data_IF_631033333661
#
_entry.id   IF_631033333661
#
_cell.length_a   1.000
_cell.length_b   1.000
_cell.length_c   1.000
_cell.angle_alpha   90.00
_cell.angle_beta   90.00
_cell.angle_gamma   90.00
#
_symmetry.space_group_name_H-M   'P 1'
#
loop_
_entity.id
_entity.type
_entity.pdbx_description
1 polymer ?
#
# COMPACT_ATOMS: atom_id res chain seq x y z
N UNK A 1 -30.05 -10.16 0.87
CA UNK A 1 -28.59 -10.40 0.75
C UNK A 1 -28.54 -9.99 -0.77
N UNK A 2 -27.28 -9.03 -0.74
CA UNK A 2 -26.54 -8.32 -1.79
C UNK A 2 -25.83 -9.76 -2.32
N UNK A 3 -26.50 -10.09 -3.61
CA UNK A 3 -25.72 -11.15 -4.63
C UNK A 3 -24.54 -10.42 -5.23
N UNK A 4 -23.25 -10.89 -3.92
CA UNK A 4 -21.77 -10.32 -4.57
C UNK A 4 -21.75 -10.74 -6.22
N UNK A 5 -21.46 -9.66 -7.25
CA UNK A 5 -20.97 -10.15 -8.46
C UNK A 5 -19.86 -10.71 -8.36
N UNK A 6 -19.84 -12.28 -8.62
CA UNK A 6 -18.94 -12.97 -8.95
C UNK A 6 -17.20 -12.31 -9.32
N UNK A 7 -18.16 -12.11 -10.70
CA UNK A 7 -16.47 -11.34 -11.72
C UNK A 7 -16.10 -9.77 -10.95
N UNK A 8 -16.61 -8.95 -10.15
CA UNK A 8 -15.85 -8.35 -9.50
C UNK A 8 -15.26 -8.63 -8.38
N UNK A 9 -15.67 -9.91 -7.51
CA UNK A 9 -15.21 -9.94 -6.00
C UNK A 9 -13.82 -11.28 -6.67
N UNK A 10 -13.86 -11.80 -8.01
CA UNK A 10 -12.45 -12.35 -8.49
C UNK A 10 -11.69 -10.87 -9.22
N UNK A 11 -11.92 -9.65 -9.46
CA UNK A 11 -11.17 -8.63 -9.65
C UNK A 11 -10.48 -8.16 -8.47
N UNK A 12 -11.15 -8.48 -7.34
CA UNK A 12 -10.58 -7.78 -6.33
C UNK A 12 -9.58 -8.69 -5.52
N UNK A 13 -9.62 -10.17 -5.85
CA UNK A 13 -8.71 -11.18 -5.17
C UNK A 13 -7.87 -11.05 -6.39
N UNK A 14 -7.83 -10.66 -7.42
CA UNK A 14 -6.79 -10.84 -8.39
C UNK A 14 -5.95 -9.62 -8.08
N UNK A 15 -6.66 -8.61 -7.19
CA UNK A 15 -5.68 -7.26 -6.62
C UNK A 15 -5.01 -7.78 -5.98
N UNK A 16 -5.83 -8.54 -4.57
CA UNK A 16 -4.92 -8.69 -3.42
C UNK A 16 -4.30 -9.58 -3.29
N UNK A 17 -4.03 -10.73 -4.73
CA UNK A 17 -3.01 -11.69 -4.69
C UNK A 17 -2.10 -11.45 -3.96
N UNK A 18 -1.20 -11.91 -3.59
CA UNK A 18 0.75 -12.10 -3.22
C UNK A 18 1.19 -12.65 -4.60
N UNK A 19 0.69 -12.86 -5.21
CA UNK A 19 1.23 -13.60 -7.03
C UNK A 19 1.33 -12.24 -7.81
N UNK A 20 -0.01 -11.14 -7.12
CA UNK A 20 0.34 -10.19 -8.31
C UNK A 20 1.78 -9.23 -8.81
N UNK A 21 2.00 -9.58 -10.23
CA UNK A 21 3.13 -9.85 -10.93
C UNK A 21 4.09 -7.92 -10.45
N UNK A 22 3.42 -7.07 -9.83
CA UNK A 22 3.88 -5.98 -9.57
C UNK A 22 5.25 -5.44 -8.18
N UNK A 23 5.54 -6.80 -7.77
CA UNK A 23 6.88 -6.74 -6.89
C UNK A 23 6.67 -5.52 -5.74
N UNK A 24 5.79 -6.40 -4.94
CA UNK A 24 5.18 -5.72 -3.85
C UNK A 24 6.09 -6.53 -2.45
N UNK A 25 6.61 -5.73 -1.94
CA UNK A 25 6.95 -5.88 -0.21
C UNK A 25 6.67 -5.01 0.21
N UNK A 26 5.65 -4.35 0.09
CA UNK A 26 5.20 -3.51 1.26
C UNK A 26 5.10 -3.50 2.98
N UNK A 27 5.80 -2.73 3.58
CA UNK A 27 5.93 -2.84 5.49
C UNK A 27 6.97 -3.80 5.59
N UNK A 28 7.86 -3.89 4.79
CA UNK A 28 9.25 -4.90 5.03
C UNK A 28 9.75 -4.39 5.43
N UNK A 29 9.91 -2.61 5.17
CA UNK A 29 11.04 -1.54 5.46
C UNK A 29 11.06 -1.26 7.29
N UNK A 30 12.54 -1.54 7.48
CA UNK A 30 12.72 -1.31 9.01
C UNK A 30 12.29 -2.39 10.35
N UNK A 31 12.11 -3.40 9.28
CA UNK A 31 11.96 -5.25 10.10
C UNK A 31 12.99 -5.41 10.42
N UNK A 32 14.39 -5.62 9.32
CA UNK A 32 15.48 -5.96 9.69
C UNK A 32 16.24 -5.34 10.52
N UNK A 33 16.05 -3.99 10.88
CA UNK A 33 16.79 -3.20 11.72
C UNK A 33 15.86 -3.22 13.12
N UNK A 34 14.71 -3.78 13.29
CA UNK A 34 14.09 -3.85 14.13
C UNK A 34 14.63 -5.09 14.93
N UNK A 35 14.81 -6.48 14.05
CA UNK A 35 15.29 -7.39 14.69
C UNK A 35 16.70 -7.44 15.37
N UNK A 36 17.77 -6.45 14.51
CA UNK A 36 18.97 -6.13 14.74
C UNK A 36 18.83 -5.79 16.40
N UNK A 37 18.09 -4.37 16.48
CA UNK A 37 18.08 -3.81 17.93
C UNK A 37 17.37 -4.31 18.92
N UNK A 38 16.60 -5.87 18.28
CA UNK A 38 15.87 -6.62 19.27
C UNK A 38 14.49 -6.10 20.07
N UNK A 39 13.75 -5.10 18.70
CA UNK A 39 12.84 -4.76 18.83
C UNK A 39 11.68 -5.81 18.64
N UNK A 40 12.10 -6.63 17.70
CA UNK A 40 11.39 -8.14 17.09
C UNK A 40 12.27 -9.31 17.47
N UNK A 41 12.25 -10.03 18.25
CA UNK A 41 12.44 -10.94 18.99
C UNK A 41 11.88 -12.26 19.26
N UNK A 42 10.64 -12.25 19.11
CA UNK A 42 10.09 -13.25 18.82
C UNK A 42 8.62 -13.34 18.26
N UNK A 43 7.14 -14.50 18.49
CA UNK A 43 6.23 -14.34 17.79
C UNK A 43 5.60 -12.82 18.36
N UNK A 44 5.41 -12.56 19.84
CA UNK A 44 4.61 -11.53 20.26
C UNK A 44 4.79 -10.33 20.23
N UNK A 45 6.59 -9.81 20.15
CA UNK A 45 6.96 -8.63 19.58
C UNK A 45 6.61 -8.49 18.05
N UNK A 46 7.20 -9.73 17.36
CA UNK A 46 6.67 -9.72 15.96
C UNK A 46 5.02 -8.73 15.59
N UNK A 47 4.11 -9.18 16.42
CA UNK A 47 3.33 -8.89 16.27
C UNK A 47 2.12 -7.64 16.23
N UNK A 48 3.21 -7.20 17.91
CA UNK A 48 3.19 -5.88 18.41
C UNK A 48 3.58 -5.18 17.27
N UNK A 49 5.05 -5.23 16.70
CA UNK A 49 5.35 -4.20 16.18
C UNK A 49 4.53 -4.21 14.41
N UNK A 50 4.25 -5.27 13.72
CA UNK A 50 3.20 -4.97 12.53
C UNK A 50 1.64 -4.45 13.05
N UNK A 51 0.94 -4.74 14.04
CA UNK A 51 -0.42 -3.97 14.92
C UNK A 51 0.62 -2.39 14.46
N UNK A 52 1.09 -1.85 15.28
CA UNK A 52 1.82 -0.29 15.12
C UNK A 52 2.05 -0.12 13.36
N UNK A 53 2.60 -0.89 12.20
CA UNK A 53 3.11 -0.53 11.55
C UNK A 53 1.68 -0.38 10.62
N UNK A 54 0.58 -1.35 11.09
CA UNK A 54 -0.43 -0.78 10.49
C UNK A 54 -1.30 -0.07 10.74
N UNK A 55 -1.36 0.65 12.11
CA UNK A 55 -2.35 1.42 12.55
C UNK A 55 -1.81 2.46 12.05
N UNK A 56 -0.44 3.07 11.90
CA UNK A 56 0.32 4.17 11.87
C UNK A 56 0.77 4.40 10.80
N UNK A 57 0.98 3.52 9.63
CA UNK A 57 1.16 3.89 8.63
C UNK A 57 0.04 3.55 7.31
N UNK A 58 -1.16 2.62 7.86
CA UNK A 58 -2.24 1.83 6.81
C UNK A 58 -2.96 2.89 7.31
N UNK A 59 -3.69 2.98 8.48
CA UNK A 59 -4.81 3.08 9.29
C UNK A 59 -5.35 4.43 9.23
N UNK A 60 -3.96 5.23 9.61
CA UNK A 60 -4.02 6.72 9.64
C UNK A 60 -3.12 7.46 8.86
N UNK A 61 -3.22 6.78 7.29
CA UNK A 61 -3.00 7.63 6.61
C UNK A 61 -2.72 7.09 5.21
N UNK A 62 -2.43 5.95 4.68
CA UNK A 62 -2.65 5.72 3.47
C UNK A 62 -4.25 5.37 2.76
N UNK A 63 -4.65 4.61 3.58
CA UNK A 63 -6.22 4.32 3.74
C UNK A 63 -6.87 5.12 3.42
N UNK A 64 -7.18 6.49 4.38
CA UNK A 64 -7.59 8.12 4.41
C UNK A 64 -7.70 8.34 2.67
N UNK A 65 -6.21 8.45 2.63
CA UNK A 65 -5.60 9.07 1.52
C UNK A 65 -6.24 8.27 0.27
N UNK A 66 -5.87 7.15 0.50
CA UNK A 66 -6.55 6.38 -0.65
C UNK A 66 -8.12 6.21 -0.89
N UNK A 67 -8.77 6.48 0.31
CA UNK A 67 -10.26 6.90 0.07
C UNK A 67 -10.69 8.09 -0.84
N UNK A 68 -9.54 9.29 -0.65
CA UNK A 68 -9.29 10.56 -1.13
C UNK A 68 -9.37 10.15 -2.49
N UNK A 69 -8.14 10.12 -3.17
CA UNK A 69 -8.17 9.83 -4.32
C UNK A 69 -9.07 8.69 -5.13
N UNK A 70 -9.71 7.90 -4.35
CA UNK A 70 -10.92 6.91 -5.24
C UNK A 70 -12.09 7.75 -4.77
N UNK A 71 -12.20 8.83 -4.44
CA UNK A 71 -13.65 10.29 -4.37
C UNK A 71 -13.47 11.02 -5.39
N UNK A 72 -12.15 11.56 -5.88
CA UNK A 72 -11.88 12.62 -6.81
C UNK A 72 -11.20 11.90 -7.51
N UNK A 73 -11.48 10.70 -8.03
CA UNK A 73 -10.51 10.44 -9.65
C UNK A 73 -10.85 11.02 -10.70
N UNK A 74 -12.04 11.50 -10.52
CA UNK A 74 -12.90 12.47 -11.66
C UNK A 74 -12.65 13.85 -11.73
N UNK A 75 -12.03 14.64 -10.59
CA UNK A 75 -11.92 15.81 -10.52
C UNK A 75 -9.72 15.56 -10.55
N UNK A 76 -9.32 16.48 -11.03
CA UNK A 76 -7.72 16.35 -11.62
C UNK A 76 -7.25 17.15 -10.44
N UNK A 77 -7.72 18.47 -10.22
CA UNK A 77 -7.34 19.27 -9.50
C UNK A 77 -7.60 18.68 -7.79
N UNK A 78 -8.38 18.14 -6.97
CA UNK A 78 -8.57 17.67 -5.65
C UNK A 78 -7.49 16.23 -5.83
N UNK A 79 -7.68 15.91 -7.06
CA UNK A 79 -7.03 14.31 -6.81
C UNK A 79 -5.33 14.83 -6.77
N UNK A 80 -4.35 16.07 -7.43
CA UNK A 80 -3.54 16.13 -7.68
C UNK A 80 -2.80 16.49 -5.63
N UNK A 81 -3.79 17.04 -5.35
CA UNK A 81 -3.56 17.22 -3.89
C UNK A 81 -3.58 16.14 -3.09
N UNK A 82 -4.32 15.22 -2.95
CA UNK A 82 -3.98 14.10 -2.56
C UNK A 82 -2.98 13.05 -3.27
N UNK A 83 -2.71 12.99 -4.24
CA UNK A 83 -1.14 12.39 -5.13
C UNK A 83 0.15 13.01 -4.42
N UNK A 84 0.06 14.32 -4.76
CA UNK A 84 1.36 15.59 -3.89
C UNK A 84 1.20 15.16 -2.21
N UNK A 85 0.33 15.11 -1.49
CA UNK A 85 0.29 14.61 -0.12
C UNK A 85 0.94 13.15 0.15
N UNK A 86 0.84 12.05 -0.63
CA UNK A 86 0.94 10.94 -0.39
C UNK A 86 2.94 11.05 -0.97
N UNK A 87 3.08 11.98 -2.10
CA UNK A 87 4.41 11.39 -2.90
C UNK A 87 5.27 12.54 -1.53
N UNK A 88 4.99 13.56 -0.79
CA UNK A 88 5.41 14.22 -0.31
C UNK A 88 5.62 13.43 1.36
N UNK A 89 4.91 12.12 1.53
CA UNK A 89 5.06 11.38 2.95
C UNK A 89 6.32 10.38 3.08
N UNK A 90 6.79 10.21 1.52
CA UNK A 90 7.59 8.76 1.30
C UNK A 90 9.01 9.17 1.69
N UNK A 91 9.21 10.39 2.56
CA UNK A 91 10.55 11.51 3.33
C UNK A 91 12.02 10.63 2.89
N UNK A 92 12.08 10.01 1.71
CA UNK A 92 13.21 9.82 1.62
C UNK A 92 13.32 9.29 -0.08
N UNK A 93 14.25 9.58 -0.92
CA UNK A 93 13.89 9.47 -2.46
C UNK A 93 14.14 7.57 -2.47
N UNK A 94 14.39 6.41 -1.63
CA UNK A 94 14.37 5.20 -1.81
C UNK A 94 12.96 4.83 -1.70
N UNK A 95 12.68 5.52 -0.62
CA UNK A 95 11.18 4.90 -0.21
C UNK A 95 9.97 5.96 -1.53
N UNK A 96 10.57 6.69 -1.93
CA UNK A 96 9.78 7.43 -3.15
C UNK A 96 10.18 6.46 -4.74
N UNK A 97 11.08 6.35 -4.73
CA UNK A 97 11.65 5.31 -5.95
C UNK A 97 10.79 4.00 -5.65
N UNK A 98 10.67 3.08 -4.82
CA UNK A 98 10.00 2.32 -4.53
C UNK A 98 8.12 2.46 -5.00
N UNK A 99 7.83 3.31 -3.98
CA UNK A 99 6.66 3.55 -4.72
C UNK A 99 6.48 4.15 -6.03
N UNK A 100 7.22 4.21 -6.74
CA UNK A 100 6.96 4.64 -8.02
C UNK A 100 7.18 3.52 -8.83
N UNK A 101 8.02 2.69 -8.63
CA UNK A 101 8.10 1.67 -9.44
C UNK A 101 7.14 0.11 -9.18
N UNK A 102 6.33 0.57 -7.61
CA UNK A 102 5.44 -0.35 -7.67
C UNK A 102 4.48 0.07 -8.44
N UNK A 103 3.97 1.21 -9.08
CA UNK A 103 2.67 2.05 -9.75
C UNK A 103 3.10 1.71 -10.80
N UNK A 104 4.80 1.94 -11.44
CA UNK A 104 5.20 1.60 -12.94
C UNK A 104 4.30 0.25 -12.82
N UNK A 105 4.77 -1.07 -12.29
CA UNK A 105 4.64 -2.01 -12.17
C UNK A 105 3.12 -2.72 -12.29
N UNK A 106 2.17 -1.74 -11.69
CA UNK A 106 0.79 -1.68 -11.66
C UNK A 106 0.67 -1.39 -12.72
N UNK A 107 0.55 0.08 -13.38
CA UNK A 107 0.20 0.39 -14.39
C UNK A 107 0.19 -0.72 -15.37
N UNK A 108 1.40 -0.88 -15.77
CA UNK A 108 2.01 -2.08 -17.05
C UNK A 108 0.86 -3.27 -16.94
N UNK A 109 0.74 -3.88 -15.64
CA UNK A 109 0.30 -5.26 -15.20
C UNK A 109 -1.47 -4.46 -15.73
N UNK A 110 -2.22 -3.73 -15.69
CA UNK A 110 -3.32 -3.22 -15.95
C UNK A 110 -3.65 -3.36 -17.38
N UNK A 111 -2.60 -2.27 -18.11
CA UNK A 111 -2.47 -2.49 -19.63
C UNK A 111 -2.57 -3.71 -20.59
N UNK A 112 -1.78 -5.11 -19.69
CA UNK A 112 -1.26 -6.25 -20.35
C UNK A 112 -2.66 -7.24 -20.07
N UNK A 113 -4.03 -6.35 -19.26
CA UNK A 113 -4.91 -7.56 -18.94
C UNK A 113 -6.01 -6.70 -19.39
#
# INVERSE_FOLDING_TARGET
MSTHNAAKLLQLLTLSSTALPVGAYCYSQGVETAIDIGLIHDESSAIAYFEEVLEMLLVRFELPVLKRLMQHYDDPDQFLIWAHLYKASRESKELLAESQQLAFSLNAWIKDV
#
